data_IF_904727167717
#
_entry.id   IF_904727167717
#
_cell.length_a   1.000
_cell.length_b   1.000
_cell.length_c   1.000
_cell.angle_alpha   90.00
_cell.angle_beta   90.00
_cell.angle_gamma   90.00
#
_symmetry.space_group_name_H-M   'P 1'
#
loop_
_entity.id
_entity.type
_entity.pdbx_description
1 polymer ?
#
# COMPACT_ATOMS: atom_id res chain seq x y z
N UNK A 1 24.18 33.70 8.68
CA UNK A 1 25.16 34.97 9.46
C UNK A 1 24.38 35.42 11.17
N UNK A 2 24.80 34.99 12.03
CA UNK A 2 24.61 34.58 13.56
C UNK A 2 24.78 35.59 14.14
N UNK A 3 24.66 37.16 14.43
CA UNK A 3 25.09 38.33 15.24
C UNK A 3 24.12 38.09 16.12
N UNK A 4 24.82 37.73 17.66
CA UNK A 4 23.80 37.90 18.71
C UNK A 4 23.89 39.36 19.26
N UNK A 5 24.88 40.35 18.79
CA UNK A 5 24.66 42.00 18.77
C UNK A 5 23.95 42.68 17.83
N UNK A 6 22.89 42.24 17.43
CA UNK A 6 22.52 43.13 15.97
C UNK A 6 21.77 44.26 16.27
N UNK A 7 22.58 45.19 16.59
CA UNK A 7 21.21 46.38 17.01
C UNK A 7 20.52 47.04 16.28
N UNK A 8 21.36 46.94 14.77
CA UNK A 8 21.07 48.01 13.86
C UNK A 8 21.19 47.42 12.39
N UNK A 9 19.76 47.01 11.48
CA UNK A 9 20.26 46.94 10.12
C UNK A 9 19.94 48.24 9.59
N UNK A 10 21.00 48.34 8.72
CA UNK A 10 20.92 49.65 7.80
C UNK A 10 20.69 49.00 6.62
N UNK A 11 19.71 49.35 5.60
CA UNK A 11 19.38 48.96 4.39
C UNK A 11 19.44 50.14 3.90
N UNK A 12 21.04 50.44 2.99
CA UNK A 12 21.08 51.34 1.76
C UNK A 12 19.95 51.39 0.80
N UNK A 13 19.69 52.41 0.29
CA UNK A 13 18.61 52.87 -1.16
C UNK A 13 19.09 51.94 -2.53
N UNK A 14 20.32 51.50 -2.23
CA UNK A 14 21.11 50.81 -3.25
C UNK A 14 20.85 49.03 -2.97
N UNK A 15 20.83 48.14 -1.72
CA UNK A 15 20.54 47.01 -1.76
C UNK A 15 19.18 46.71 -2.52
N UNK A 16 19.76 46.02 -3.29
CA UNK A 16 19.16 44.55 -3.88
C UNK A 16 18.86 43.68 -3.54
N UNK A 17 17.69 43.32 -2.90
CA UNK A 17 17.58 42.29 -2.39
C UNK A 17 17.09 41.48 -3.40
N UNK A 18 17.39 40.42 -3.98
CA UNK A 18 16.93 38.95 -4.95
C UNK A 18 16.82 38.24 -3.79
N UNK A 19 15.10 37.92 -3.59
CA UNK A 19 15.02 36.46 -2.73
C UNK A 19 13.94 36.93 -2.19
N UNK A 20 13.67 36.16 -0.90
CA UNK A 20 13.10 36.31 0.02
C UNK A 20 13.95 36.10 1.62
N UNK A 21 14.04 36.77 2.26
CA UNK A 21 15.54 37.40 3.81
C UNK A 21 14.47 36.58 5.03
N UNK A 22 14.82 36.18 5.83
CA UNK A 22 13.95 36.21 7.29
C UNK A 22 15.33 36.76 7.96
N UNK A 23 14.70 37.74 8.48
CA UNK A 23 14.97 38.19 9.76
C UNK A 23 15.17 38.10 11.10
N UNK A 24 15.67 36.84 12.12
CA UNK A 24 15.22 37.00 13.41
C UNK A 24 16.04 37.97 14.42
N UNK A 25 15.23 38.30 15.22
CA UNK A 25 15.35 39.14 16.45
C UNK A 25 15.41 38.50 17.59
N UNK A 26 16.73 38.08 17.84
CA UNK A 26 16.86 37.90 18.81
C UNK A 26 16.68 37.98 20.58
N UNK A 27 16.17 39.89 20.47
CA UNK A 27 16.01 40.05 22.00
C UNK A 27 14.83 41.46 21.50
N UNK A 28 14.55 41.20 22.56
CA UNK A 28 12.98 42.16 22.97
C UNK A 28 12.94 43.51 22.10
N UNK A 29 14.39 43.89 22.69
CA UNK A 29 14.72 45.84 22.40
C UNK A 29 15.26 45.47 20.68
N UNK A 30 15.05 45.01 19.93
CA UNK A 30 15.82 45.39 18.89
C UNK A 30 14.96 47.14 18.02
N UNK A 31 15.15 48.14 18.20
CA UNK A 31 14.33 48.72 17.50
C UNK A 31 14.63 48.86 15.86
N UNK A 32 13.83 48.69 14.98
CA UNK A 32 14.37 48.47 13.31
C UNK A 32 13.85 50.05 13.03
N UNK A 33 14.79 50.59 12.55
CA UNK A 33 15.22 52.13 11.71
C UNK A 33 14.87 51.65 10.18
N UNK A 34 13.28 52.01 9.22
CA UNK A 34 13.28 51.29 8.08
C UNK A 34 13.21 53.19 7.40
N UNK A 35 14.68 53.76 6.51
CA UNK A 35 14.45 55.01 6.54
C UNK A 35 14.43 55.23 5.23
N UNK A 36 13.19 54.55 4.54
CA UNK A 36 12.43 54.37 3.51
C UNK A 36 11.42 53.36 3.17
N UNK A 37 10.68 53.41 2.36
CA UNK A 37 9.56 52.40 1.91
C UNK A 37 9.89 51.45 1.60
N UNK A 38 10.28 50.20 2.24
CA UNK A 38 10.91 49.21 1.64
C UNK A 38 9.69 48.31 0.97
N UNK A 39 10.17 48.22 -0.41
CA UNK A 39 9.43 47.16 -1.07
C UNK A 39 8.67 45.88 -0.52
N UNK A 40 10.05 45.28 -0.09
CA UNK A 40 10.37 44.45 0.86
C UNK A 40 9.96 43.80 2.07
N UNK A 41 8.80 43.02 1.82
CA UNK A 41 7.61 42.29 2.93
C UNK A 41 9.21 41.83 3.88
N UNK A 42 9.19 42.32 5.14
CA UNK A 42 9.98 41.83 6.42
C UNK A 42 9.38 40.81 7.19
N UNK A 43 9.40 39.44 6.96
CA UNK A 43 8.66 38.60 7.83
C UNK A 43 9.29 38.48 9.26
N UNK A 44 9.38 38.83 10.55
CA UNK A 44 9.60 38.94 11.58
C UNK A 44 9.61 37.62 12.19
N UNK A 45 10.42 36.59 12.99
CA UNK A 45 10.51 35.70 13.22
C UNK A 45 9.50 35.71 14.65
N UNK A 46 8.59 34.85 15.12
CA UNK A 46 7.67 34.45 16.33
C UNK A 46 8.80 33.86 17.26
N UNK A 47 8.71 34.19 18.60
CA UNK A 47 9.67 33.78 19.79
C UNK A 47 9.71 32.16 19.51
N UNK A 48 8.42 31.34 19.02
CA UNK A 48 8.49 30.26 18.82
C UNK A 48 8.94 29.58 17.13
N UNK A 49 9.82 30.35 16.54
CA UNK A 49 10.95 30.10 15.54
C UNK A 49 11.97 30.17 15.84
N UNK A 50 12.61 28.46 15.31
CA UNK A 50 13.91 28.11 15.11
C UNK A 50 14.49 28.10 14.06
N UNK A 51 16.01 27.98 13.62
CA UNK A 51 16.84 27.67 12.83
C UNK A 51 16.97 26.64 13.22
N UNK A 52 17.07 25.59 11.93
CA UNK A 52 17.73 24.38 11.73
C UNK A 52 18.93 23.83 12.75
N UNK A 53 20.14 24.67 12.80
CA UNK A 53 21.03 25.17 13.82
C UNK A 53 21.05 25.84 15.37
N UNK A 54 20.10 25.81 15.35
CA UNK A 54 19.74 26.10 17.12
C UNK A 54 20.10 25.48 18.32
N UNK A 55 20.50 25.33 19.63
CA UNK A 55 20.81 24.92 19.88
C UNK A 55 19.48 23.69 20.57
N UNK A 56 20.21 22.66 21.59
CA UNK A 56 18.71 21.57 21.22
C UNK A 56 17.53 22.24 22.63
N UNK A 57 18.38 22.42 23.62
CA UNK A 57 17.27 23.49 24.59
C UNK A 57 16.31 24.74 23.87
N UNK A 58 16.30 25.18 23.23
CA UNK A 58 15.60 26.10 22.28
C UNK A 58 14.69 25.01 21.25
N UNK A 59 15.24 23.86 21.03
CA UNK A 59 14.65 23.12 19.45
C UNK A 59 13.50 22.44 20.06
N UNK A 60 13.36 22.11 21.57
CA UNK A 60 12.19 21.53 22.47
C UNK A 60 11.21 22.50 22.44
N UNK A 61 11.32 23.51 22.37
CA UNK A 61 10.12 24.52 22.37
C UNK A 61 9.46 25.39 21.14
N UNK A 62 10.07 24.48 20.04
CA UNK A 62 9.84 25.14 18.81
C UNK A 62 8.66 24.61 18.29
N UNK A 63 7.78 25.54 17.33
CA UNK A 63 6.80 25.69 16.52
C UNK A 63 6.91 25.28 15.06
N UNK A 64 8.06 26.59 14.45
CA UNK A 64 7.95 26.61 13.50
C UNK A 64 9.71 26.33 12.84
N UNK A 65 10.03 25.48 12.17
CA UNK A 65 11.73 25.59 11.16
C UNK A 65 11.34 26.76 10.27
N UNK A 66 12.83 27.72 10.26
CA UNK A 66 12.81 28.89 9.22
C UNK A 66 14.24 28.18 8.45
N UNK A 67 14.41 27.82 7.56
CA UNK A 67 15.44 27.25 6.98
C UNK A 67 14.97 25.87 6.15
N UNK A 68 15.79 25.21 5.37
CA UNK A 68 15.84 24.12 4.83
C UNK A 68 16.36 22.92 5.69
N UNK A 69 15.78 22.24 6.20
CA UNK A 69 15.68 20.91 7.09
C UNK A 69 16.19 19.95 6.72
N UNK A 70 17.03 19.45 6.79
CA UNK A 70 17.85 17.74 6.37
C UNK A 70 18.02 16.64 7.50
N UNK A 71 17.02 15.74 7.42
CA UNK A 71 16.79 15.20 8.57
C UNK A 71 18.02 14.65 9.32
N UNK A 72 18.49 13.96 8.19
CA UNK A 72 20.30 13.04 8.34
C UNK A 72 21.32 14.43 9.24
N UNK A 73 20.64 15.55 8.99
CA UNK A 73 21.54 16.35 9.61
C UNK A 73 21.14 17.22 11.21
N UNK A 74 20.03 16.61 11.18
CA UNK A 74 19.69 16.91 12.33
C UNK A 74 20.29 16.11 13.80
N UNK A 75 20.32 16.74 15.38
CA UNK A 75 20.85 16.40 16.46
C UNK A 75 19.72 15.36 16.41
N UNK A 76 20.29 14.58 17.26
CA UNK A 76 19.71 13.80 17.97
C UNK A 76 17.83 13.99 18.52
N UNK A 77 18.13 15.06 18.99
CA UNK A 77 16.67 15.43 20.08
C UNK A 77 16.12 16.21 19.10
N UNK A 78 16.38 16.97 17.68
CA UNK A 78 15.17 17.50 17.07
C UNK A 78 14.85 16.56 15.97
N UNK A 79 15.61 15.28 16.04
CA UNK A 79 15.13 14.10 15.44
C UNK A 79 13.80 13.70 15.75
N UNK A 80 13.89 13.41 17.03
CA UNK A 80 13.14 12.81 17.94
C UNK A 80 11.96 13.96 17.76
N UNK A 81 12.00 15.47 18.24
CA UNK A 81 11.31 16.54 18.00
C UNK A 81 10.08 16.54 16.76
N UNK A 82 10.91 16.21 15.64
CA UNK A 82 10.26 16.32 14.49
C UNK A 82 9.59 15.09 13.83
N UNK A 83 9.98 13.77 14.48
CA UNK A 83 9.19 12.49 14.39
C UNK A 83 8.39 12.14 15.25
N UNK A 84 8.23 12.78 16.51
CA UNK A 84 7.25 12.58 17.32
C UNK A 84 6.20 13.62 17.17
N UNK A 85 6.15 14.57 16.20
CA UNK A 85 5.42 16.13 16.36
C UNK A 85 4.77 16.61 17.01
N UNK A 86 5.65 16.25 18.55
CA UNK A 86 5.12 16.89 19.67
C UNK A 86 5.19 18.51 19.69
N UNK A 87 5.89 18.69 18.84
CA UNK A 87 5.97 20.65 19.00
C UNK A 87 5.80 21.18 17.67
N UNK A 88 6.89 20.75 16.43
CA UNK A 88 7.06 21.28 14.97
C UNK A 88 6.42 20.95 13.94
N UNK A 89 5.18 22.01 13.60
CA UNK A 89 3.75 21.87 13.01
C UNK A 89 4.30 22.84 11.35
N UNK A 90 5.16 23.45 11.10
CA UNK A 90 5.67 24.12 9.92
C UNK A 90 7.22 24.24 9.90
N UNK A 91 7.70 23.96 8.50
CA UNK A 91 9.00 24.19 7.79
C UNK A 91 8.81 25.37 6.74
N UNK A 92 9.55 26.36 7.34
CA UNK A 92 9.91 27.57 5.78
C UNK A 92 10.85 27.22 5.20
N UNK A 93 10.88 26.40 4.17
CA UNK A 93 12.02 26.11 3.50
C UNK A 93 11.80 24.68 2.45
N UNK A 94 12.80 23.91 2.55
CA UNK A 94 12.90 22.77 1.81
C UNK A 94 13.02 21.38 3.22
N UNK A 95 12.36 20.24 3.02
CA UNK A 95 12.42 18.99 4.20
C UNK A 95 12.91 18.37 3.28
N UNK A 96 14.48 17.86 3.70
CA UNK A 96 15.26 16.71 2.40
C UNK A 96 15.50 15.80 3.96
N UNK A 97 14.26 14.34 2.78
CA UNK A 97 14.70 12.95 3.98
C UNK A 97 15.98 12.20 3.13
N UNK A 98 16.99 12.00 3.70
CA UNK A 98 18.00 11.38 3.36
C UNK A 98 18.14 10.46 4.41
N UNK A 99 18.40 8.93 4.06
CA UNK A 99 18.81 7.86 4.91
C UNK A 99 19.86 8.38 6.11
N UNK A 100 19.03 8.54 7.15
CA UNK A 100 20.20 8.82 8.31
C UNK A 100 20.73 7.42 8.95
N UNK A 101 21.60 7.12 9.37
CA UNK A 101 22.64 6.07 9.42
C UNK A 101 21.67 4.75 10.75
N UNK A 102 20.30 4.60 9.98
CA UNK A 102 19.40 3.62 10.93
C UNK A 102 18.81 2.91 9.98
N UNK A 103 18.68 1.80 10.63
CA UNK A 103 18.68 0.14 9.88
C UNK A 103 16.96 0.36 8.46
N UNK A 104 17.40 1.09 7.55
CA UNK A 104 16.40 1.03 6.39
C UNK A 104 14.98 0.98 6.31
N UNK A 105 14.69 1.38 6.97
CA UNK A 105 12.78 1.94 7.17
C UNK A 105 12.23 3.13 7.23
N UNK A 106 12.66 4.19 6.76
CA UNK A 106 11.97 5.52 6.85
C UNK A 106 10.56 5.58 6.52
N UNK A 107 10.09 6.02 7.76
CA UNK A 107 8.68 5.75 8.19
C UNK A 107 8.28 7.68 7.81
N UNK A 108 7.22 7.72 6.75
CA UNK A 108 6.54 8.91 6.75
C UNK A 108 5.64 9.27 7.32
N UNK A 109 5.10 8.33 7.80
CA UNK A 109 3.43 8.59 8.31
C UNK A 109 3.82 9.85 9.76
N UNK A 110 5.32 10.10 10.31
CA UNK A 110 5.85 10.97 11.14
C UNK A 110 6.03 12.07 10.27
N UNK A 111 5.20 12.43 9.66
CA UNK A 111 5.44 13.91 8.65
C UNK A 111 3.76 13.95 7.87
N UNK A 112 3.26 13.55 8.00
CA UNK A 112 1.53 13.39 7.66
C UNK A 112 1.33 14.78 7.44
N UNK A 113 0.89 15.52 8.82
CA UNK A 113 0.19 17.12 8.82
C UNK A 113 1.47 17.86 8.97
N UNK A 114 2.59 17.85 8.76
CA UNK A 114 3.49 19.20 8.79
C UNK A 114 3.39 19.56 7.60
N UNK A 115 3.40 21.20 7.75
CA UNK A 115 3.05 22.06 6.93
C UNK A 115 4.36 22.73 6.49
N UNK A 116 4.66 22.84 4.82
CA UNK A 116 5.73 22.89 4.22
C UNK A 116 5.60 24.45 3.53
N UNK A 117 6.11 25.60 3.86
CA UNK A 117 6.31 26.85 2.99
C UNK A 117 7.48 26.63 2.27
N UNK A 118 6.79 26.33 0.89
CA UNK A 118 8.28 26.04 -0.17
C UNK A 118 8.68 27.37 -0.55
N UNK A 119 9.87 27.54 -0.09
CA UNK A 119 10.69 28.45 -0.51
C UNK A 119 11.63 27.92 -1.90
N UNK A 120 11.46 26.54 -2.16
CA UNK A 120 12.07 25.99 -3.38
C UNK A 120 11.02 25.54 -4.33
N UNK A 121 11.52 25.14 -5.75
CA UNK A 121 10.40 23.96 -6.53
C UNK A 121 10.57 22.84 -6.03
N UNK A 122 11.71 22.38 -5.55
CA UNK A 122 11.40 21.01 -4.56
C UNK A 122 11.22 21.52 -3.38
N UNK A 123 9.73 21.32 -2.94
CA UNK A 123 10.26 21.85 -1.27
C UNK A 123 10.61 20.44 -0.54
N UNK A 124 9.90 19.11 -0.72
CA UNK A 124 9.52 18.05 -0.46
C UNK A 124 10.92 17.48 -1.18
N UNK A 125 12.02 16.68 -0.54
CA UNK A 125 13.03 15.36 -1.67
C UNK A 125 13.41 14.46 -0.62
N UNK A 126 12.92 13.50 -0.97
CA UNK A 126 13.15 12.20 -0.44
C UNK A 126 14.17 11.63 -1.39
N UNK A 127 15.11 11.25 -0.67
CA UNK A 127 16.01 10.27 -1.69
C UNK A 127 17.04 9.15 -1.08
N UNK A 128 17.51 8.74 -1.53
CA UNK A 128 18.64 7.40 -1.40
C UNK A 128 18.02 6.26 -0.65
N UNK A 129 16.66 6.38 0.24
CA UNK A 129 16.37 5.57 0.94
C UNK A 129 16.21 4.05 0.47
N UNK A 130 16.54 2.94 1.24
CA UNK A 130 16.66 1.65 0.38
C UNK A 130 15.09 1.05 0.22
N UNK A 131 14.45 1.35 1.95
CA UNK A 131 13.03 1.22 1.69
C UNK A 131 12.21 2.42 2.28
N UNK A 132 11.33 2.86 1.75
CA UNK A 132 10.61 3.92 1.69
C UNK A 132 8.82 3.12 2.30
N UNK A 133 8.82 3.71 3.58
CA UNK A 133 7.24 3.04 3.76
C UNK A 133 6.56 4.81 3.76
N UNK A 134 5.11 4.20 4.18
CA UNK A 134 3.91 5.73 4.63
C UNK A 134 4.21 6.36 3.74
N UNK A 135 4.56 6.48 2.22
CA UNK A 135 4.44 6.61 1.11
C UNK A 135 3.16 7.86 1.00
N UNK A 136 1.72 7.18 1.70
CA UNK A 136 0.81 7.70 1.73
C UNK A 136 0.77 9.20 2.34
N UNK A 137 1.63 9.08 2.95
CA UNK A 137 1.78 10.57 4.09
C UNK A 137 2.08 11.56 3.49
N UNK A 138 2.63 11.69 2.42
CA UNK A 138 3.03 12.70 1.35
C UNK A 138 1.31 13.47 0.76
N UNK A 139 0.37 12.49 0.79
CA UNK A 139 -0.82 13.18 0.18
C UNK A 139 -1.75 14.28 1.42
N UNK A 140 -1.11 13.85 3.05
CA UNK A 140 -1.66 14.52 3.71
C UNK A 140 -1.06 16.01 3.70
N UNK A 141 0.48 15.77 3.64
CA UNK A 141 1.20 17.33 4.10
C UNK A 141 0.89 18.44 3.34
N UNK A 142 0.76 19.04 3.80
CA UNK A 142 0.32 20.64 3.33
C UNK A 142 1.40 21.28 2.95
N UNK A 143 1.57 21.62 1.83
CA UNK A 143 2.62 22.35 0.69
C UNK A 143 1.86 23.31 0.25
N UNK A 144 2.53 24.82 0.42
CA UNK A 144 1.86 26.04 -0.16
C UNK A 144 3.24 26.61 -0.13
N UNK A 145 3.42 27.50 -1.42
CA UNK A 145 4.58 28.26 -1.93
C UNK A 145 4.12 29.76 -1.07
N UNK A 146 5.18 30.69 -0.91
CA UNK A 146 5.10 31.62 -0.37
C UNK A 146 4.06 33.24 -1.48
N UNK A 147 3.66 33.57 -1.15
CA UNK A 147 3.43 35.06 -2.02
C UNK A 147 4.27 35.40 -3.25
N UNK A 148 5.09 35.56 -2.99
CA UNK A 148 6.43 35.70 -3.75
C UNK A 148 7.14 34.81 -4.63
N UNK A 149 6.10 33.54 -4.84
CA UNK A 149 7.03 32.45 -5.30
C UNK A 149 6.81 32.38 -6.70
N UNK A 150 7.78 32.23 -7.92
CA UNK A 150 7.29 32.94 -9.29
C UNK A 150 6.32 32.24 -9.69
N UNK A 151 5.52 32.75 -10.44
CA UNK A 151 3.87 32.55 -11.04
C UNK A 151 4.05 31.70 -12.29
N UNK A 152 5.42 31.61 -12.81
CA UNK A 152 5.61 30.37 -13.91
C UNK A 152 6.01 28.75 -13.51
N UNK A 153 6.96 28.85 -11.95
CA UNK A 153 6.94 27.63 -11.62
C UNK A 153 5.76 27.33 -11.03
N UNK A 154 5.15 27.67 -10.62
CA UNK A 154 3.62 27.63 -9.83
C UNK A 154 2.76 26.79 -10.99
N UNK A 155 3.20 26.83 -12.46
CA UNK A 155 2.57 25.92 -13.38
C UNK A 155 3.01 24.39 -13.55
N UNK A 156 1.62 23.64 -13.14
CA UNK A 156 2.70 22.32 -13.30
C UNK A 156 3.18 21.92 -12.23
N UNK A 157 3.00 22.53 -11.03
CA UNK A 157 4.19 22.69 -10.11
C UNK A 157 3.79 20.96 -8.68
N UNK A 158 4.77 20.60 -9.01
CA UNK A 158 4.93 19.38 -8.01
C UNK A 158 6.02 19.53 -7.04
N UNK A 159 5.12 19.46 -5.89
CA UNK A 159 6.86 19.69 -4.67
C UNK A 159 7.28 18.80 -4.06
N UNK A 160 6.67 17.55 -4.68
CA UNK A 160 7.35 16.30 -3.71
C UNK A 160 8.71 15.70 -4.93
N UNK A 161 10.29 15.39 -4.51
CA UNK A 161 10.80 14.90 -5.45
C UNK A 161 11.31 13.33 -5.02
N UNK A 162 10.50 12.45 -5.34
CA UNK A 162 11.92 11.00 -4.99
C UNK A 162 12.65 10.56 -6.05
N UNK A 163 14.12 10.77 -5.62
CA UNK A 163 15.03 10.28 -6.40
C UNK A 163 16.02 9.08 -6.11
N UNK A 164 16.42 8.16 -6.54
CA UNK A 164 17.23 6.99 -6.30
C UNK A 164 16.73 6.39 -4.51
N UNK A 165 15.18 6.32 -4.68
CA UNK A 165 15.00 5.23 -3.51
C UNK A 165 15.17 4.00 -4.09
N UNK A 166 14.83 3.15 -3.47
CA UNK A 166 15.02 1.54 -3.32
C UNK A 166 13.49 0.69 -4.12
N UNK A 167 13.10 0.35 -2.86
CA UNK A 167 11.22 -0.58 -2.77
C UNK A 167 10.89 0.84 -1.93
N UNK A 168 9.66 1.48 -2.86
CA UNK A 168 8.57 2.54 -2.53
C UNK A 168 7.82 1.45 -1.82
N UNK A 169 6.99 1.26 -0.73
CA UNK A 169 6.10 0.74 0.17
C UNK A 169 5.16 1.53 0.40
N UNK A 170 3.55 0.90 -0.38
CA UNK A 170 2.49 1.67 -0.12
C UNK A 170 1.26 1.56 -0.05
N UNK A 171 -0.03 1.73 -0.42
CA UNK A 171 -1.30 1.23 -0.78
C UNK A 171 -1.68 1.70 -2.33
N UNK A 172 -1.44 0.73 -3.01
CA UNK A 172 -2.04 0.83 -4.08
C UNK A 172 -2.72 2.28 -4.90
N UNK A 173 -3.67 2.08 -3.97
CA UNK A 173 -4.79 3.07 -3.98
C UNK A 173 -4.85 4.78 -3.78
N UNK A 174 -3.27 4.91 -3.28
CA UNK A 174 -2.73 5.74 -3.17
C UNK A 174 -1.88 6.19 -4.69
N UNK A 175 -1.45 5.53 -5.41
CA UNK A 175 -0.47 5.99 -6.72
C UNK A 175 -0.71 6.58 -7.35
N UNK A 176 -1.93 6.74 -7.78
CA UNK A 176 -2.55 7.84 -8.64
C UNK A 176 -2.21 9.15 -7.94
N UNK A 177 -2.76 9.70 -6.60
CA UNK A 177 -2.32 10.55 -6.12
C UNK A 177 -1.02 11.22 -6.21
N UNK A 178 -0.04 10.29 -5.56
CA UNK A 178 0.72 10.30 -5.72
C UNK A 178 1.50 10.69 -7.09
N UNK A 179 1.49 10.69 -8.23
CA UNK A 179 1.81 10.48 -9.25
C UNK A 179 1.38 11.91 -9.49
N UNK A 180 0.20 12.72 -9.23
CA UNK A 180 -0.24 13.53 -9.40
C UNK A 180 0.40 14.87 -8.92
N UNK A 181 1.31 14.44 -7.67
CA UNK A 181 1.55 15.45 -6.16
C UNK A 181 3.55 15.52 -6.66
N UNK A 182 3.96 14.29 -6.94
CA UNK A 182 5.29 14.10 -7.11
C UNK A 182 5.98 14.02 -8.44
N UNK A 183 7.00 14.83 -8.81
CA UNK A 183 7.52 15.35 -9.84
C UNK A 183 8.39 13.85 -10.78
N UNK A 184 8.83 13.29 -9.91
CA UNK A 184 9.79 11.83 -10.09
C UNK A 184 8.44 10.79 -10.60
N UNK A 185 8.84 9.58 -11.78
CA UNK A 185 7.55 8.29 -11.39
C UNK A 185 8.07 7.91 -10.30
N UNK A 186 6.85 7.62 -9.79
CA UNK A 186 6.66 6.70 -8.61
C UNK A 186 6.27 4.93 -9.06
N UNK A 187 6.94 4.04 -8.52
CA UNK A 187 6.70 2.70 -8.54
C UNK A 187 6.53 1.94 -7.27
N UNK A 188 5.34 1.93 -7.12
CA UNK A 188 4.80 0.66 -5.84
C UNK A 188 5.71 -0.51 -5.92
N UNK A 189 6.17 -0.99 -4.79
CA UNK A 189 6.65 -2.25 -5.06
C UNK A 189 6.15 -3.36 -3.99
N UNK A 190 5.35 -4.37 -4.55
CA UNK A 190 5.03 -5.20 -3.67
C UNK A 190 5.92 -6.47 -2.64
N UNK A 191 7.29 -6.39 -2.93
CA UNK A 191 8.09 -6.33 -1.98
C UNK A 191 7.62 -6.31 -0.36
N UNK A 192 7.01 -4.79 -0.44
CA UNK A 192 6.95 -4.80 1.42
C UNK A 192 5.49 -5.02 1.87
N UNK A 193 4.73 -5.94 0.56
CA UNK A 193 3.83 -6.68 1.21
C UNK A 193 3.71 -8.38 1.93
N UNK A 194 3.24 -8.47 2.81
CA UNK A 194 3.32 -9.55 3.32
C UNK A 194 2.61 -10.92 2.19
N UNK A 195 3.35 -11.45 1.98
CA UNK A 195 2.85 -12.73 0.80
C UNK A 195 2.26 -13.75 1.85
N UNK A 196 1.54 -14.32 1.15
CA UNK A 196 1.02 -15.62 2.33
C UNK A 196 0.49 -17.19 0.85
N UNK A 197 0.55 -18.37 1.31
CA UNK A 197 0.42 -19.41 0.77
C UNK A 197 -1.33 -19.40 0.75
N UNK A 198 -1.47 -19.31 -0.65
CA UNK A 198 -3.65 -19.65 -0.51
C UNK A 198 -3.67 -21.20 -0.53
N UNK A 199 -5.00 -21.41 -1.46
CA UNK A 199 -5.74 -22.40 -1.09
C UNK A 199 -6.82 -22.78 -0.41
N UNK A 200 -7.14 -23.68 -0.17
CA UNK A 200 -8.36 -24.16 0.54
C UNK A 200 -8.27 -23.25 1.95
N UNK A 201 -8.52 -22.79 2.35
CA UNK A 201 -8.48 -22.18 4.06
C UNK A 201 -8.75 -23.30 5.15
N UNK A 202 -8.22 -24.07 5.91
CA UNK A 202 -8.34 -25.04 6.63
C UNK A 202 -8.49 -23.71 7.94
N UNK A 203 -7.29 -22.72 8.42
CA UNK A 203 -7.36 -22.31 9.21
C UNK A 203 -6.98 -20.58 8.87
N UNK A 204 -7.61 -19.88 9.38
CA UNK A 204 -8.12 -18.71 8.96
C UNK A 204 -6.62 -17.77 10.12
N UNK A 205 -6.18 -17.97 10.56
CA UNK A 205 -5.08 -17.27 11.30
C UNK A 205 -3.65 -17.41 10.73
N UNK A 206 -3.97 -18.24 9.65
CA UNK A 206 -2.70 -18.15 8.62
C UNK A 206 -2.82 -17.21 7.90
N UNK A 207 -3.80 -16.65 7.48
CA UNK A 207 -4.04 -15.02 6.85
C UNK A 207 -3.77 -13.27 7.57
N UNK A 208 -3.90 -14.18 8.59
CA UNK A 208 -3.43 -12.70 9.87
C UNK A 208 -2.54 -12.20 9.02
N UNK A 209 -2.65 -10.77 8.99
CA UNK A 209 -1.45 -9.52 8.45
C UNK A 209 -1.28 -9.93 7.07
N UNK A 210 -1.74 -10.72 6.20
CA UNK A 210 -2.11 -10.84 5.01
C UNK A 210 -2.30 -9.78 4.36
N UNK A 211 -1.23 -9.30 2.88
CA UNK A 211 -1.64 -8.43 2.15
C UNK A 211 -1.45 -9.23 0.25
N UNK A 212 -1.24 -10.39 0.45
CA UNK A 212 -1.01 -11.24 -1.10
C UNK A 212 -1.54 -12.91 -0.83
N UNK A 213 -2.26 -12.64 -1.40
CA UNK A 213 -2.81 -14.66 -1.24
C UNK A 213 -2.02 -15.04 -2.53
N UNK A 214 -1.29 -15.38 -2.55
CA UNK A 214 -0.53 -16.66 -3.76
C UNK A 214 -1.06 -18.02 -4.29
N UNK A 215 -1.49 -18.71 -4.84
CA UNK A 215 -1.97 -19.26 -5.27
C UNK A 215 -3.43 -19.47 -5.28
N UNK A 216 -4.37 -18.67 -5.81
CA UNK A 216 -5.54 -18.44 -5.09
C UNK A 216 -6.13 -18.62 -3.62
N UNK A 217 -7.63 -18.26 -3.32
CA UNK A 217 -8.07 -18.08 -2.02
C UNK A 217 -9.41 -18.91 -1.93
N UNK A 218 -9.30 -20.41 -1.30
CA UNK A 218 -10.73 -21.10 -1.85
C UNK A 218 -11.41 -20.75 0.22
N UNK A 219 -12.68 -20.16 0.02
CA UNK A 219 -12.73 -19.96 1.61
C UNK A 219 -14.30 -20.94 1.19
N UNK A 220 -14.68 -22.59 2.06
CA UNK A 220 -15.30 -23.08 2.03
C UNK A 220 -15.58 -24.02 3.09
N UNK A 221 -17.28 -24.01 3.05
CA UNK A 221 -17.84 -24.85 4.50
C UNK A 221 -17.86 -24.44 5.61
N UNK A 222 -17.36 -23.07 5.82
CA UNK A 222 -17.12 -22.36 6.91
C UNK A 222 -18.69 -21.73 7.74
N UNK A 223 -18.74 -21.76 8.71
CA UNK A 223 -19.85 -21.39 9.83
C UNK A 223 -18.99 -19.91 9.99
N UNK A 224 -19.83 -18.72 9.69
CA UNK A 224 -19.57 -17.54 10.28
C UNK A 224 -20.34 -17.04 11.31
N UNK A 225 -21.46 -16.90 11.57
CA UNK A 225 -22.28 -17.15 12.70
C UNK A 225 -21.79 -17.18 13.81
N UNK A 226 -20.76 -18.39 13.75
CA UNK A 226 -20.10 -19.04 15.78
C UNK A 226 -19.00 -18.04 15.28
N UNK A 227 -18.35 -17.60 13.91
CA UNK A 227 -16.89 -16.94 14.16
C UNK A 227 -17.06 -15.98 13.23
N UNK A 228 -17.32 -14.82 13.40
CA UNK A 228 -17.22 -13.74 12.95
C UNK A 228 -15.88 -12.56 13.08
N UNK A 229 -15.44 -12.92 14.25
CA UNK A 229 -14.35 -12.19 14.60
C UNK A 229 -13.08 -12.93 13.56
N UNK A 230 -13.26 -14.01 12.87
CA UNK A 230 -12.01 -14.14 12.25
C UNK A 230 -12.39 -13.80 11.03
N UNK A 231 -13.39 -12.54 10.40
CA UNK A 231 -13.63 -12.24 9.03
C UNK A 231 -12.69 -11.13 9.19
N UNK A 232 -11.86 -10.62 10.39
CA UNK A 232 -10.92 -9.58 10.45
C UNK A 232 -9.67 -9.77 9.57
N UNK A 233 -9.24 -10.96 9.85
CA UNK A 233 -7.94 -11.97 8.92
C UNK A 233 -7.52 -11.52 7.16
N UNK A 234 -9.16 -10.87 6.45
CA UNK A 234 -9.45 -10.85 5.36
C UNK A 234 -9.45 -9.56 5.01
N UNK A 235 -9.67 -8.50 5.97
CA UNK A 235 -9.50 -7.27 5.71
C UNK A 235 -8.42 -6.46 5.28
N UNK A 236 -6.90 -7.22 5.29
CA UNK A 236 -5.69 -6.49 4.97
C UNK A 236 -5.22 -7.02 3.33
N UNK A 237 -6.14 -8.26 3.43
CA UNK A 237 -5.62 -8.75 1.67
C UNK A 237 -6.07 -7.72 0.90
N UNK A 238 -5.01 -7.25 -0.01
CA UNK A 238 -4.97 -6.05 -1.03
C UNK A 238 -5.02 -6.77 -2.29
N UNK A 239 -5.06 -8.21 -2.16
CA UNK A 239 -4.29 -8.69 -3.99
C UNK A 239 -4.51 -10.26 -3.55
N UNK A 240 -5.37 -11.51 -5.07
CA UNK A 240 -5.28 -13.10 -4.60
C UNK A 240 -4.50 -13.05 -6.18
N UNK A 241 -3.04 -13.52 -6.02
CA UNK A 241 -2.85 -14.13 -7.59
C UNK A 241 -3.67 -15.45 -7.38
N UNK A 242 -4.46 -15.66 -8.29
CA UNK A 242 -5.20 -16.76 -8.51
C UNK A 242 -6.37 -16.94 -8.01
N UNK A 243 -7.64 -17.82 -8.19
CA UNK A 243 -8.44 -17.93 -7.93
C UNK A 243 -9.50 -17.12 -6.69
N UNK A 244 -10.29 -16.38 -6.69
CA UNK A 244 -10.80 -16.06 -5.24
C UNK A 244 -12.51 -17.19 -5.67
N UNK A 245 -12.33 -17.79 -4.86
CA UNK A 245 -14.04 -19.01 -4.80
C UNK A 245 -14.32 -18.89 -3.18
N UNK A 246 -15.80 -18.40 -2.98
CA UNK A 246 -16.46 -18.44 -1.84
C UNK A 246 -17.23 -19.48 -1.82
N UNK A 247 -17.68 -20.36 -1.50
CA UNK A 247 -18.75 -21.53 -1.62
C UNK A 247 -18.70 -22.43 -0.13
N UNK A 248 -20.82 -22.31 0.10
CA UNK A 248 -20.66 -23.26 1.05
C UNK A 248 -20.65 -22.75 2.28
N UNK A 249 -21.22 -21.58 2.65
CA UNK A 249 -20.44 -20.46 4.21
C UNK A 249 -21.75 -20.53 4.44
N UNK A 250 -21.93 -20.39 5.95
CA UNK A 250 -22.91 -19.95 6.81
C UNK A 250 -22.94 -18.63 7.20
N UNK A 251 -23.71 -17.75 7.24
CA UNK A 251 -23.47 -16.69 8.11
C UNK A 251 -23.02 -15.24 7.62
N UNK A 252 -22.65 -15.40 6.20
CA UNK A 252 -22.14 -14.24 5.32
C UNK A 252 -23.01 -13.93 4.60
N UNK A 253 -23.55 -12.43 5.13
CA UNK A 253 -24.64 -11.54 4.67
C UNK A 253 -23.82 -10.83 3.22
N UNK A 254 -22.88 -10.39 3.60
CA UNK A 254 -21.76 -9.52 2.76
C UNK A 254 -20.63 -9.72 2.35
N UNK A 255 -19.69 -9.66 1.53
CA UNK A 255 -18.19 -9.84 1.41
C UNK A 255 -17.22 -8.46 1.94
N UNK A 256 -18.13 -7.82 2.61
CA UNK A 256 -17.44 -6.36 3.18
C UNK A 256 -16.42 -6.39 4.04
N UNK A 257 -16.04 -7.48 4.00
CA UNK A 257 -14.73 -7.96 5.06
C UNK A 257 -13.61 -8.56 4.30
N UNK A 258 -13.78 -7.94 2.98
CA UNK A 258 -12.84 -7.90 1.72
C UNK A 258 -12.18 -6.44 1.30
N UNK A 259 -12.56 -5.54 2.61
CA UNK A 259 -12.66 -3.93 1.98
C UNK A 259 -11.55 -3.37 1.58
N UNK A 260 -10.25 -4.23 1.74
CA UNK A 260 -9.00 -3.35 1.06
C UNK A 260 -8.36 -4.79 -0.21
N UNK A 261 -9.62 -5.52 -0.41
CA UNK A 261 -9.36 -6.27 -1.49
C UNK A 261 -9.74 -5.29 -2.90
N UNK A 262 -8.40 -5.25 -3.75
CA UNK A 262 -8.49 -4.21 -5.47
C UNK A 262 -8.04 -5.25 -6.34
N UNK A 263 -7.63 -5.95 -6.53
CA UNK A 263 -7.31 -7.15 -8.02
C UNK A 263 -7.28 -8.54 -7.29
N UNK A 264 -7.74 -9.65 -8.34
CA UNK A 264 -8.07 -10.78 -8.44
C UNK A 264 -7.11 -10.73 -9.92
N UNK A 265 -6.07 -11.57 -10.00
CA UNK A 265 -5.29 -11.74 -10.78
C UNK A 265 -5.19 -13.74 -10.97
N UNK A 266 -5.18 -14.51 -12.59
CA UNK A 266 -5.22 -15.21 -12.41
C UNK A 266 -5.30 -15.59 -14.42
N UNK A 267 -3.96 -16.34 -14.66
CA UNK A 267 -3.50 -15.95 -16.01
C UNK A 267 -3.80 -17.65 -16.71
N UNK A 268 -3.69 -18.36 -15.74
CA UNK A 268 -3.87 -20.07 -16.12
C UNK A 268 -4.83 -21.00 -15.87
N UNK A 269 -5.69 -20.54 -15.27
CA UNK A 269 -7.08 -20.96 -15.03
C UNK A 269 -7.82 -20.89 -16.45
N UNK A 270 -8.92 -21.98 -17.01
CA UNK A 270 -9.70 -21.79 -18.27
C UNK A 270 -11.39 -21.95 -16.82
N UNK A 271 -11.36 -21.66 -15.86
CA UNK A 271 -12.57 -21.20 -14.95
C UNK A 271 -12.31 -20.15 -14.48
N UNK A 272 -13.83 -19.65 -14.05
CA UNK A 272 -13.86 -18.46 -13.47
C UNK A 272 -12.99 -18.11 -12.51
N UNK A 273 -12.46 -16.76 -12.60
CA UNK A 273 -10.92 -16.53 -11.46
C UNK A 273 -12.35 -15.61 -10.19
N UNK A 274 -13.49 -15.47 -10.51
CA UNK A 274 -13.97 -14.64 -9.36
C UNK A 274 -15.17 -16.06 -8.92
N UNK A 275 -15.55 -16.43 -8.18
CA UNK A 275 -16.71 -17.61 -7.94
C UNK A 275 -17.48 -17.03 -6.45
N UNK A 276 -18.68 -17.25 -6.73
CA UNK A 276 -19.17 -17.35 -5.63
C UNK A 276 -20.41 -18.36 -5.59
N UNK A 277 -20.81 -19.08 -4.67
CA UNK A 277 -22.17 -19.97 -4.69
C UNK A 277 -22.72 -20.52 -3.80
N UNK A 278 -23.65 -20.83 -3.19
CA UNK A 278 -23.99 -21.77 -2.25
C UNK A 278 -23.71 -21.20 -0.36
N UNK A 279 -23.46 -19.42 -0.74
CA UNK A 279 -23.89 -19.18 0.28
C UNK A 279 -25.48 -18.86 0.41
N UNK A 280 -26.23 -19.28 1.70
CA UNK A 280 -27.80 -19.11 1.65
C UNK A 280 -27.94 -17.55 2.22
N UNK A 281 -26.88 -17.21 3.03
CA UNK A 281 -27.31 -15.64 3.89
C UNK A 281 -26.86 -14.81 3.12
N UNK A 282 -25.90 -14.81 1.49
CA UNK A 282 -25.43 -13.83 1.20
C UNK A 282 -26.54 -12.82 -0.10
N UNK A 283 -26.64 -11.85 0.50
CA UNK A 283 -27.11 -10.63 -0.18
C UNK A 283 -26.49 -9.40 -1.16
N UNK A 284 -25.32 -9.36 -0.74
CA UNK A 284 -24.53 -8.20 -1.36
C UNK A 284 -22.86 -8.95 -1.52
N UNK A 285 -22.26 -8.73 -2.96
CA UNK A 285 -21.17 -8.64 -2.94
C UNK A 285 -20.14 -7.69 -2.96
N UNK A 286 -20.45 -6.72 -2.26
CA UNK A 286 -20.06 -5.14 -2.08
C UNK A 286 -18.56 -5.85 -1.14
N UNK A 287 -17.13 -5.43 -1.32
CA UNK A 287 -16.97 -4.49 -2.29
C UNK A 287 -16.53 -4.98 -3.30
N UNK A 288 -16.44 -6.39 -3.65
CA UNK A 288 -15.94 -6.82 -5.02
C UNK A 288 -16.17 -6.94 -6.28
N UNK A 289 -17.62 -5.79 -6.41
CA UNK A 289 -18.07 -5.43 -7.40
C UNK A 289 -16.73 -3.67 -8.31
N UNK A 290 -15.92 -3.75 -7.20
CA UNK A 290 -14.75 -2.51 -7.44
C UNK A 290 -13.83 -3.48 -8.34
N UNK A 291 -13.62 -4.82 -7.93
CA UNK A 291 -12.20 -5.25 -7.82
C UNK A 291 -11.85 -5.59 -8.98
N UNK A 292 -10.72 -4.99 -9.75
CA UNK A 292 -9.81 -5.31 -10.74
C UNK A 292 -9.46 -6.94 -10.80
N UNK A 293 -10.28 -7.12 -12.15
CA UNK A 293 -10.09 -8.60 -12.92
C UNK A 293 -9.38 -8.52 -13.64
N UNK A 294 -7.81 -9.65 -13.58
CA UNK A 294 -6.79 -9.68 -14.02
C UNK A 294 -6.95 -10.60 -14.77
N UNK A 295 -7.04 -11.11 -15.92
CA UNK A 295 -7.13 -12.71 -16.67
C UNK A 295 -6.76 -12.63 -18.19
N UNK A 296 -6.29 -13.98 -18.25
CA UNK A 296 -6.06 -14.19 -19.82
C UNK A 296 -7.36 -14.29 -20.55
N UNK A 297 -7.52 -13.38 -21.17
CA UNK A 297 -8.98 -13.13 -22.22
C UNK A 297 -9.32 -14.29 -23.36
N UNK A 298 -8.36 -14.75 -23.51
CA UNK A 298 -7.92 -15.77 -24.36
C UNK A 298 -8.36 -17.18 -23.65
N UNK A 299 -8.40 -17.19 -22.89
CA UNK A 299 -8.50 -18.66 -21.84
C UNK A 299 -9.32 -18.73 -21.25
N UNK A 300 -9.67 -17.67 -20.84
CA UNK A 300 -10.97 -17.36 -19.29
C UNK A 300 -12.29 -16.69 -20.28
N UNK A 301 -12.84 -17.88 -20.30
CA UNK A 301 -14.31 -17.32 -21.02
C UNK A 301 -15.66 -16.55 -20.39
N UNK A 302 -15.41 -16.69 -19.29
CA UNK A 302 -16.49 -16.39 -17.89
C UNK A 302 -15.40 -16.07 -17.00
N UNK A 303 -15.16 -14.64 -16.70
CA UNK A 303 -14.43 -13.97 -15.76
C UNK A 303 -15.11 -14.09 -14.40
N UNK A 304 -16.47 -14.15 -14.10
CA UNK A 304 -16.87 -14.32 -12.53
C UNK A 304 -17.98 -15.38 -12.93
N UNK A 305 -18.59 -16.23 -11.76
CA UNK A 305 -19.85 -16.60 -11.48
C UNK A 305 -20.46 -16.22 -10.29
N UNK A 306 -21.45 -15.46 -10.05
CA UNK A 306 -22.29 -15.33 -8.83
C UNK A 306 -23.67 -16.60 -8.84
N UNK A 307 -23.57 -17.43 -8.02
CA UNK A 307 -24.82 -18.06 -7.83
C UNK A 307 -25.59 -17.62 -6.38
N UNK A 308 -26.27 -17.32 -6.24
CA UNK A 308 -27.03 -16.60 -4.85
C UNK A 308 -28.62 -17.48 -4.26
N UNK A 309 -29.05 -17.04 -3.60
CA UNK A 309 -30.47 -17.67 -3.17
C UNK A 309 -31.84 -16.21 -2.96
N UNK A 310 -30.62 -14.67 -3.54
CA UNK A 310 -31.32 -13.49 -3.44
C UNK A 310 -30.92 -12.71 -4.78
N UNK A 311 -31.29 -12.13 -4.92
CA UNK A 311 -31.59 -11.19 -6.18
C UNK A 311 -30.29 -10.00 -5.71
N UNK A 312 -29.11 -10.38 -6.30
CA UNK A 312 -28.12 -9.21 -6.39
C UNK A 312 -28.69 -7.59 -6.61
N UNK A 313 -28.36 -6.53 -6.35
CA UNK A 313 -28.80 -5.52 -6.84
C UNK A 313 -28.52 -4.93 -8.36
N UNK A 314 -28.89 -4.76 -9.22
CA UNK A 314 -28.58 -4.07 -10.26
C UNK A 314 -27.08 -3.24 -10.53
N UNK A 315 -27.06 -2.90 -9.82
CA UNK A 315 -26.02 -1.59 -9.63
C UNK A 315 -24.95 -2.64 -9.13
N UNK A 316 -24.52 -3.82 -8.70
CA UNK A 316 -23.34 -4.43 -8.69
C UNK A 316 -23.56 -5.30 -9.69
N UNK A 317 -24.51 -6.01 -9.70
CA UNK A 317 -24.16 -6.66 -11.54
C UNK A 317 -24.00 -5.91 -12.50
N UNK A 318 -24.11 -4.71 -12.70
CA UNK A 318 -23.68 -3.68 -13.69
C UNK A 318 -22.26 -3.29 -13.66
N UNK A 319 -21.87 -3.25 -12.76
CA UNK A 319 -20.40 -2.59 -12.15
C UNK A 319 -19.42 -3.89 -12.22
N UNK A 320 -19.99 -5.12 -11.66
CA UNK A 320 -18.95 -6.28 -11.96
C UNK A 320 -18.90 -6.74 -13.56
N UNK A 321 -20.07 -6.83 -14.20
CA UNK A 321 -20.07 -6.49 -15.41
C UNK A 321 -19.37 -5.79 -16.43
N UNK A 322 -18.91 -4.94 -16.05
CA UNK A 322 -17.82 -3.87 -16.86
C UNK A 322 -16.13 -4.50 -16.64
N UNK A 323 -16.17 -5.67 -15.84
CA UNK A 323 -15.00 -6.11 -15.38
C UNK A 323 -13.94 -7.47 -16.45
N UNK A 324 -15.77 -7.65 -17.18
CA UNK A 324 -15.54 -8.75 -18.01
C UNK A 324 -16.93 -9.86 -18.51
N UNK A 325 -17.09 -10.92 -18.67
CA UNK A 325 -17.99 -11.38 -18.73
C UNK A 325 -18.65 -12.06 -17.57
N UNK A 326 -19.47 -11.71 -17.13
CA UNK A 326 -20.39 -12.27 -15.62
C UNK A 326 -21.76 -13.28 -15.86
N UNK A 327 -21.39 -14.20 -14.98
CA UNK A 327 -23.16 -14.53 -14.84
C UNK A 327 -23.25 -14.68 -13.51
N UNK A 328 -25.10 -14.15 -13.55
CA UNK A 328 -25.44 -13.87 -12.59
C UNK A 328 -26.72 -15.18 -12.41
N UNK A 329 -26.74 -16.18 -11.28
CA UNK A 329 -27.74 -17.35 -11.51
C UNK A 329 -28.38 -16.76 -9.53
N UNK A 330 -29.65 -16.81 -9.61
CA UNK A 330 -30.82 -17.07 -8.43
C UNK A 330 -30.89 -18.13 -8.38
N UNK A 331 -30.79 -19.56 -7.49
CA UNK A 331 -31.23 -20.57 -6.89
C UNK A 331 -32.24 -20.56 -5.80
N UNK A 332 -33.44 -21.48 -6.70
CA UNK A 332 -34.68 -21.46 -5.65
C UNK A 332 -33.64 -22.19 -4.71
N UNK A 333 -34.67 -21.97 -3.03
CA UNK A 333 -34.38 -22.55 -1.66
C UNK A 333 -35.16 -23.53 -1.82
N UNK A 334 -34.80 -25.01 -2.10
CA UNK A 334 -35.38 -26.13 -1.84
C UNK A 334 -35.93 -25.62 -0.75
N UNK A 335 -37.17 -25.57 -0.17
CA UNK A 335 -37.76 -25.25 0.73
C UNK A 335 -38.01 -27.01 1.02
N UNK A 336 -37.41 -27.05 2.23
CA UNK A 336 -37.57 -28.79 3.28
C UNK A 336 -38.87 -29.52 2.97
N UNK A 337 -38.92 -30.04 1.95
CA UNK A 337 -40.57 -30.33 1.98
C UNK A 337 -40.81 -31.15 3.23
N UNK A 338 -42.02 -30.55 3.80
CA UNK A 338 -42.48 -30.91 4.86
C UNK A 338 -42.46 -31.69 4.98
N UNK A 339 -42.48 -32.85 5.98
CA UNK A 339 -41.61 -34.37 5.57
C UNK A 339 -43.36 -34.93 5.53
N UNK A 340 -43.88 -35.17 4.37
CA UNK A 340 -44.64 -36.60 4.04
C UNK A 340 -44.26 -37.68 4.54
N UNK A 341 -43.71 -37.60 6.24
CA UNK A 341 -44.49 -38.82 6.67
C UNK A 341 -45.35 -39.71 5.82
N UNK A 342 -44.65 -40.47 5.28
CA UNK A 342 -45.19 -41.71 4.13
C UNK A 342 -45.43 -42.63 4.98
N UNK A 343 -46.96 -42.90 5.89
CA UNK A 343 -46.97 -43.97 7.16
C UNK A 343 -46.91 -45.26 6.48
N UNK A 344 -45.75 -45.51 5.71
CA UNK A 344 -45.30 -46.71 4.85
C UNK A 344 -45.18 -47.81 5.86
N UNK A 345 -46.53 -48.12 6.98
CA UNK A 345 -46.42 -49.38 7.45
C UNK A 345 -46.01 -50.46 6.33
N UNK A 346 -44.74 -51.37 6.72
CA UNK A 346 -44.34 -52.66 6.45
C UNK A 346 -43.22 -53.49 6.70
N UNK A 347 -43.83 -54.58 7.68
CA UNK A 347 -43.50 -55.30 7.77
C UNK A 347 -42.74 -56.18 7.27
N UNK A 348 -40.79 -56.25 7.60
CA UNK A 348 -39.85 -57.07 7.03
C UNK A 348 -39.34 -57.12 7.69
N UNK A 349 -38.92 -57.68 9.01
CA UNK A 349 -38.44 -59.37 9.05
C UNK A 349 -36.99 -59.52 8.67
N UNK A 350 -35.92 -60.14 9.50
CA UNK A 350 -34.84 -60.01 9.42
C UNK A 350 -34.92 -61.32 8.37
N UNK A 351 -33.99 -61.18 7.84
CA UNK A 351 -32.74 -62.25 6.83
C UNK A 351 -31.41 -61.78 7.07
N UNK A 352 -30.31 -62.28 7.66
CA UNK A 352 -29.00 -62.19 7.84
C UNK A 352 -29.23 -63.32 6.39
N UNK A 353 -27.69 -62.79 5.56
CA UNK A 353 -26.69 -63.50 5.20
C UNK A 353 -26.48 -63.25 3.41
N UNK A 354 -25.25 -62.96 3.81
CA UNK A 354 -24.49 -63.44 1.92
C UNK A 354 -24.72 -62.69 1.00
N UNK A 355 -23.60 -61.94 0.55
CA UNK A 355 -22.81 -61.97 -0.73
C UNK A 355 -22.39 -60.25 -0.84
N UNK A 356 -21.33 -59.92 -1.81
CA UNK A 356 -20.07 -60.89 -1.67
C UNK A 356 -18.94 -60.02 -2.52
N UNK A 357 -17.74 -60.65 -2.24
CA UNK A 357 -16.41 -60.47 -3.30
C UNK A 357 -16.73 -59.13 -4.29
N UNK A 358 -15.50 -58.35 -3.65
CA UNK A 358 -14.62 -57.18 -4.66
C UNK A 358 -13.34 -58.15 -5.35
N UNK A 359 -13.61 -58.39 -6.60
CA UNK A 359 -12.47 -58.51 -7.43
C UNK A 359 -11.08 -57.70 -7.38
N UNK A 360 -10.10 -58.29 -6.96
CA UNK A 360 -8.56 -57.82 -7.50
C UNK A 360 -8.14 -58.33 -8.51
N UNK A 361 -8.31 -56.87 -9.62
CA UNK A 361 -7.26 -57.21 -10.46
C UNK A 361 -6.17 -56.13 -10.41
N UNK A 362 -5.23 -57.10 -10.49
CA UNK A 362 -3.37 -57.05 -10.73
C UNK A 362 -3.30 -57.13 -12.09
N UNK A 363 -3.17 -55.96 -13.00
CA UNK A 363 -2.16 -56.26 -14.03
C UNK A 363 -1.38 -55.27 -14.20
N UNK A 364 -0.28 -55.68 -14.12
CA UNK A 364 0.92 -54.95 -15.05
C UNK A 364 1.85 -54.05 -14.52
N UNK A 365 2.68 -54.32 -13.73
CA UNK A 365 3.99 -53.45 -13.44
C UNK A 365 4.82 -52.16 -13.99
N UNK A 366 3.85 -50.85 -13.41
CA UNK A 366 5.17 -49.88 -13.64
C UNK A 366 4.35 -48.90 -12.66
N UNK A 367 5.25 -49.09 -11.50
CA UNK A 367 5.61 -48.05 -10.32
C UNK A 367 5.90 -46.52 -10.75
N UNK A 368 4.69 -45.69 -11.36
CA UNK A 368 5.13 -44.29 -11.37
C UNK A 368 4.18 -43.96 -10.63
N UNK A 369 5.86 -43.53 -9.58
CA UNK A 369 5.24 -42.82 -8.45
C UNK A 369 4.77 -41.04 -8.66
N UNK A 370 4.06 -40.97 -9.24
CA UNK A 370 3.42 -39.46 -9.31
C UNK A 370 3.49 -38.68 -7.61
N UNK A 371 4.59 -38.29 -7.49
CA UNK A 371 4.43 -37.25 -6.42
C UNK A 371 3.54 -36.11 -6.86
N UNK A 372 1.87 -35.72 -6.63
CA UNK A 372 1.02 -34.60 -6.60
C UNK A 372 1.63 -34.32 -5.36
N UNK A 373 2.32 -33.61 -5.34
CA UNK A 373 2.79 -32.49 -4.13
C UNK A 373 4.16 -31.90 -4.28
N UNK A 374 3.31 -30.27 -3.93
CA UNK A 374 4.53 -29.21 -4.49
C UNK A 374 5.26 -28.95 -5.48
N UNK A 375 4.71 -28.69 -6.82
CA UNK A 375 5.39 -28.38 -8.09
C UNK A 375 5.24 -26.53 -7.27
N UNK A 376 3.81 -25.98 -6.78
CA UNK A 376 3.99 -24.69 -6.64
C UNK A 376 4.86 -23.96 -6.38
N UNK A 377 5.76 -24.36 -5.39
CA UNK A 377 7.41 -23.35 -4.96
C UNK A 377 8.07 -23.62 -5.74
N UNK A 378 8.49 -24.59 -6.45
CA UNK A 378 9.39 -24.53 -7.25
C UNK A 378 9.92 -23.53 -8.91
N UNK A 379 8.38 -23.30 -9.18
CA UNK A 379 8.94 -22.36 -10.48
C UNK A 379 8.80 -20.90 -10.29
N UNK A 380 8.12 -20.50 -8.84
CA UNK A 380 8.22 -19.46 -7.93
C UNK A 380 9.59 -18.85 -7.62
N UNK A 381 10.02 -19.95 -7.29
CA UNK A 381 11.34 -20.10 -6.78
C UNK A 381 12.59 -20.11 -7.89
N UNK A 382 12.15 -20.47 -9.05
CA UNK A 382 13.09 -20.98 -10.03
C UNK A 382 12.95 -19.33 -11.10
N UNK A 383 11.76 -18.42 -10.75
CA UNK A 383 11.68 -17.35 -11.54
C UNK A 383 12.29 -16.37 -10.44
N UNK A 384 12.93 -16.52 -9.15
CA UNK A 384 13.49 -15.58 -8.76
C UNK A 384 14.79 -15.69 -8.47
N UNK A 385 14.98 -16.76 -9.31
CA UNK A 385 16.31 -17.13 -9.11
C UNK A 385 17.13 -16.41 -10.37
N UNK A 386 16.11 -16.17 -11.74
CA UNK A 386 16.12 -15.88 -12.91
C UNK A 386 16.24 -14.45 -12.92
N UNK A 387 15.70 -13.41 -11.72
CA UNK A 387 16.14 -12.08 -11.98
C UNK A 387 17.02 -11.65 -10.65
N UNK A 388 17.73 -12.73 -9.88
CA UNK A 388 18.97 -12.49 -9.38
C UNK A 388 20.32 -12.39 -10.01
N UNK A 389 19.77 -13.46 -11.14
CA UNK A 389 20.71 -13.40 -12.06
C UNK A 389 20.97 -12.49 -13.09
N UNK A 390 19.95 -11.87 -13.14
CA UNK A 390 20.08 -10.85 -14.25
C UNK A 390 20.23 -9.96 -13.82
N UNK A 391 20.73 -9.26 -12.20
CA UNK A 391 20.88 -8.28 -11.32
C UNK A 391 22.70 -8.56 -10.80
N UNK A 392 23.69 -9.50 -11.34
CA UNK A 392 24.61 -9.56 -10.91
C UNK A 392 25.11 -8.88 -12.35
N UNK A 393 26.03 -8.15 -12.27
CA UNK A 393 27.07 -7.48 -13.41
C UNK A 393 27.91 -8.50 -13.44
N UNK A 394 27.41 -9.52 -14.75
CA UNK A 394 28.51 -10.46 -15.38
C UNK A 394 29.36 -9.82 -16.11
N UNK A 395 30.79 -9.92 -16.10
CA UNK A 395 31.69 -9.48 -17.37
C UNK A 395 32.93 -8.86 -17.13
N UNK A 396 34.21 -9.42 -16.50
CA UNK A 396 35.47 -8.70 -16.13
C UNK A 396 35.77 -8.47 -17.18
N UNK A 397 36.20 -7.48 -17.51
CA UNK A 397 37.47 -6.30 -18.41
C UNK A 397 38.60 -7.32 -17.97
N UNK A 398 39.28 -8.61 -19.47
CA UNK A 398 40.79 -9.25 -18.91
C UNK A 398 41.85 -8.15 -18.94
N UNK A 399 42.71 -7.86 -18.05
CA UNK A 399 44.16 -7.54 -18.04
C UNK A 399 44.59 -7.68 -18.78
N UNK A 400 45.28 -6.64 -20.12
CA UNK A 400 46.19 -6.49 -20.57
C UNK A 400 47.70 -7.10 -20.12
N UNK A 401 48.15 -7.95 -20.67
CA UNK A 401 49.16 -8.74 -20.11
C UNK A 401 50.59 -7.64 -20.67
N UNK A 402 51.52 -6.92 -19.45
CA UNK A 402 52.12 -6.54 -20.44
C UNK A 402 53.45 -7.05 -19.98
N UNK A 403 54.66 -7.35 -21.64
CA UNK A 403 55.73 -8.09 -21.49
C UNK A 403 57.00 -6.78 -21.01
N UNK A 404 57.69 -7.14 -20.38
CA UNK A 404 58.70 -5.82 -19.91
C UNK A 404 59.97 -6.55 -20.70
N UNK A 405 60.88 -5.55 -20.96
CA UNK A 405 62.02 -6.07 -21.84
C UNK A 405 63.15 -6.65 -20.50
#
# INVERSE_FOLDING_TARGET
>A
MRNMFLQRIDTNENLILNGAYFIRKNAEEVEIYSGGNPSSTFEWNDPEDCLPDDPEHLLVHCKNIIGSVSVNRLSPAMNMTIRDFTGIKKIHGQLIISPADINSTTILTNYEHLEIVAHYKDAVIIENNKYLYGIEALTQMRVTPPENFPKEALKGWKPFVLRKNGKICGNPHYEKKLQEIVSSKVELSDYCKKRCAGGIVTDLTRLQSCQIVMGGLTIKDYDFESSRHLLRHFEKIEDVEGQLIIVNNTGIENLAFFKSLFRISDYTTKRPIFRVADNPNLTSIEPLHKVELEYSHYEVPLAALIETYSKISDHEQKELGTQGKVEFRVKERLHPTKGRRSKRKRDRKENADNLGVGIALSVGGCLIIIIFGYGYSFFAYLREQRELKRQQPGGGQAASVERAP
#
